data_IF_453749796482
#
_entry.id   IF_453749796482
#
_cell.length_a   1.000
_cell.length_b   1.000
_cell.length_c   1.000
_cell.angle_alpha   90.00
_cell.angle_beta   90.00
_cell.angle_gamma   90.00
#
_symmetry.space_group_name_H-M   'P 1'
#
loop_
_entity.id
_entity.type
_entity.pdbx_description
1 polymer ?
#
# COMPACT_ATOMS: atom_id res chain seq x y z
N UNK A 1 -27.33 21.98 -11.04
CA UNK A 1 -27.33 21.31 -9.50
C UNK A 1 -25.94 22.43 -8.81
N UNK A 2 -26.50 22.94 -7.80
CA UNK A 2 -25.38 23.70 -7.23
C UNK A 2 -24.62 22.88 -6.16
N UNK A 3 -23.21 22.68 -6.13
CA UNK A 3 -22.61 21.46 -5.19
C UNK A 3 -21.89 21.91 -4.09
N UNK A 4 -21.42 23.49 -4.64
CA UNK A 4 -21.05 24.40 -3.45
C UNK A 4 -21.65 25.33 -2.77
N UNK A 5 -21.49 25.75 -1.52
CA UNK A 5 -21.38 27.47 -0.97
C UNK A 5 -20.55 28.07 -0.68
N UNK A 6 -20.03 29.29 -1.18
CA UNK A 6 -19.17 30.31 -0.80
C UNK A 6 -19.48 30.81 0.50
N UNK A 7 -18.83 30.98 1.48
CA UNK A 7 -18.59 31.57 2.69
C UNK A 7 -17.56 32.96 2.60
N UNK A 8 -17.72 34.02 3.38
CA UNK A 8 -16.50 35.08 2.97
C UNK A 8 -15.02 34.04 3.54
N UNK A 9 -14.46 33.47 4.47
CA UNK A 9 -13.56 32.43 4.19
C UNK A 9 -13.36 30.80 3.75
N UNK A 10 -14.69 30.42 3.49
CA UNK A 10 -14.58 29.18 3.32
C UNK A 10 -15.65 28.67 1.89
N UNK A 11 -15.34 27.51 1.64
CA UNK A 11 -16.07 26.44 0.71
C UNK A 11 -17.70 25.68 1.64
N UNK A 12 -18.45 25.58 1.83
CA UNK A 12 -19.07 24.39 1.90
C UNK A 12 -20.26 23.43 0.87
N UNK A 13 -19.69 22.53 1.38
CA UNK A 13 -20.62 21.59 0.39
C UNK A 13 -21.96 21.90 0.93
N UNK A 14 -23.08 21.71 -0.42
CA UNK A 14 -24.61 22.23 -0.42
C UNK A 14 -24.85 20.46 0.03
N UNK A 15 -26.33 20.43 0.13
CA UNK A 15 -26.47 18.98 0.64
C UNK A 15 -26.72 18.08 -1.07
N UNK A 16 -26.57 18.45 -1.91
CA UNK A 16 -26.59 17.79 -3.07
C UNK A 16 -25.49 17.60 -3.05
N UNK A 17 -23.89 18.23 -3.22
CA UNK A 17 -22.61 18.48 -2.91
C UNK A 17 -22.19 17.40 -1.95
N UNK A 18 -22.95 16.92 -1.04
CA UNK A 18 -22.76 16.19 0.33
C UNK A 18 -22.58 14.89 -0.44
N UNK A 19 -24.39 14.34 -0.89
CA UNK A 19 -24.62 13.44 -1.69
C UNK A 19 -23.70 12.78 -2.64
N UNK A 20 -23.38 13.41 -3.62
CA UNK A 20 -22.14 13.32 -4.88
C UNK A 20 -21.30 13.03 -3.96
N UNK A 21 -20.59 14.12 -2.85
CA UNK A 21 -19.28 13.31 -2.28
C UNK A 21 -19.37 12.09 -1.64
N UNK A 22 -20.14 11.70 -1.35
CA UNK A 22 -20.29 10.35 -0.14
C UNK A 22 -20.62 9.56 -1.29
N UNK A 23 -21.17 9.36 -2.73
CA UNK A 23 -21.51 8.54 -3.59
C UNK A 23 -20.31 8.52 -4.50
N UNK A 24 -19.62 9.12 -5.05
CA UNK A 24 -18.25 9.38 -5.61
C UNK A 24 -17.43 8.51 -4.79
N UNK A 25 -16.92 9.11 -3.31
CA UNK A 25 -16.30 8.46 -2.47
C UNK A 25 -16.42 6.80 -2.44
N UNK A 26 -18.16 6.25 -2.40
CA UNK A 26 -17.82 4.80 -2.54
C UNK A 26 -17.45 4.18 -4.19
N UNK A 27 -17.71 4.73 -4.80
CA UNK A 27 -17.39 4.23 -6.02
C UNK A 27 -16.25 4.44 -6.54
N UNK A 28 -14.89 5.59 -5.74
CA UNK A 28 -13.71 5.02 -6.57
C UNK A 28 -13.16 4.30 -5.45
N UNK A 29 -13.56 3.91 -4.42
CA UNK A 29 -13.00 2.88 -3.18
C UNK A 29 -13.24 1.76 -4.06
N UNK A 30 -14.51 1.24 -4.64
CA UNK A 30 -15.02 0.00 -5.37
C UNK A 30 -13.95 0.02 -6.23
N UNK A 31 -13.79 0.93 -7.36
CA UNK A 31 -12.92 1.00 -8.53
C UNK A 31 -11.19 0.75 -8.11
N UNK A 32 -11.27 0.99 -7.09
CA UNK A 32 -9.51 1.12 -6.90
C UNK A 32 -9.33 -0.03 -6.19
N UNK A 33 -10.71 -1.03 -5.83
CA UNK A 33 -10.37 -2.40 -5.21
C UNK A 33 -10.10 -3.53 -6.19
N UNK A 34 -11.34 -2.96 -7.50
CA UNK A 34 -11.29 -3.83 -8.35
C UNK A 34 -10.03 -4.22 -9.53
N UNK A 35 -9.48 -2.66 -9.35
CA UNK A 35 -8.30 -2.25 -10.13
C UNK A 35 -6.57 -3.46 -9.39
N UNK A 36 -7.10 -3.31 -8.16
CA UNK A 36 -6.23 -4.15 -7.10
C UNK A 36 -6.46 -5.44 -7.55
N UNK A 37 -7.67 -5.49 -7.33
CA UNK A 37 -7.99 -7.60 -7.68
C UNK A 37 -7.13 -7.78 -9.17
N UNK A 38 -7.43 -6.75 -10.19
CA UNK A 38 -7.44 -7.22 -11.68
C UNK A 38 -5.45 -7.13 -11.62
N UNK A 39 -4.79 -6.19 -10.97
CA UNK A 39 -3.36 -5.34 -11.00
C UNK A 39 -2.76 -6.73 -9.77
N UNK A 40 -3.66 -7.59 -8.99
CA UNK A 40 -2.58 -8.56 -8.34
C UNK A 40 -2.57 -9.94 -9.30
N UNK A 41 -2.79 -9.91 -10.15
CA UNK A 41 -2.58 -10.88 -11.37
C UNK A 41 -1.22 -11.15 -11.13
N UNK A 42 -0.44 -9.98 -10.83
CA UNK A 42 1.10 -10.31 -10.89
C UNK A 42 1.03 -10.29 -9.10
N UNK A 43 1.46 -11.79 -8.90
CA UNK A 43 2.19 -12.10 -7.27
C UNK A 43 3.38 -11.56 -7.32
N UNK A 44 3.55 -10.70 -7.25
CA UNK A 44 4.44 -9.57 -6.78
C UNK A 44 4.31 -9.41 -5.00
N UNK A 45 5.18 -9.73 -4.31
CA UNK A 45 5.57 -9.58 -2.79
C UNK A 45 6.42 -8.58 -2.46
N UNK A 46 5.89 -7.55 -1.77
CA UNK A 46 7.09 -6.59 -1.53
C UNK A 46 8.02 -6.65 0.12
N UNK A 47 8.95 -6.76 -0.43
CA UNK A 47 9.70 -6.91 1.10
C UNK A 47 10.49 -6.00 1.35
N UNK A 48 10.03 -5.17 2.44
CA UNK A 48 10.70 -3.72 2.65
C UNK A 48 11.83 -4.63 4.22
N UNK A 49 13.27 -4.59 3.62
CA UNK A 49 14.15 -4.50 4.40
C UNK A 49 15.26 -3.85 4.89
N UNK A 50 16.54 -4.01 5.47
CA UNK A 50 17.95 -3.34 5.59
C UNK A 50 18.04 -3.41 4.55
N UNK A 51 19.56 -2.92 3.83
CA UNK A 51 20.42 -3.19 2.48
C UNK A 51 21.08 -4.05 2.74
N UNK A 52 21.64 -4.37 4.24
CA UNK A 52 22.51 -5.79 4.56
C UNK A 52 22.07 -6.99 4.49
N UNK A 53 20.69 -6.96 5.09
CA UNK A 53 19.91 -8.27 5.54
C UNK A 53 19.21 -8.61 3.86
N UNK A 54 19.03 -7.40 3.04
CA UNK A 54 18.58 -7.85 1.27
C UNK A 54 19.94 -8.36 0.53
N UNK A 55 20.85 -7.63 0.86
CA UNK A 55 21.92 -8.29 0.06
C UNK A 55 22.88 -9.59 0.66
N UNK A 56 23.09 -9.40 1.78
CA UNK A 56 23.93 -11.06 2.24
C UNK A 56 22.94 -12.29 2.77
N UNK A 57 21.48 -12.07 2.24
CA UNK A 57 20.74 -13.61 2.72
C UNK A 57 19.59 -13.11 1.74
N UNK A 58 18.67 -11.89 2.03
CA UNK A 58 17.52 -12.27 1.29
C UNK A 58 18.04 -12.75 -0.58
N UNK A 59 19.02 -11.89 -1.50
CA UNK A 59 18.94 -12.53 -2.83
C UNK A 59 19.32 -13.20 -2.93
N UNK A 60 20.35 -13.97 -1.93
CA UNK A 60 21.36 -15.05 -2.29
C UNK A 60 19.97 -16.05 -1.89
N UNK A 61 19.08 -16.14 -1.30
CA UNK A 61 17.73 -17.46 -0.97
C UNK A 61 17.00 -17.48 -2.12
N UNK A 62 16.83 -16.31 -3.03
CA UNK A 62 15.83 -16.02 -3.80
C UNK A 62 16.23 -16.83 -5.23
N UNK A 63 16.94 -17.63 -4.93
CA UNK A 63 17.16 -18.43 -6.35
C UNK A 63 16.08 -19.77 -5.88
N UNK A 64 16.57 -20.08 -4.72
CA UNK A 64 15.68 -20.94 -4.25
C UNK A 64 14.24 -21.25 -4.12
N UNK A 65 13.96 -19.77 -3.66
CA UNK A 65 12.23 -19.53 -3.66
C UNK A 65 11.89 -19.27 -4.99
N UNK A 66 12.39 -18.68 -6.16
CA UNK A 66 11.39 -18.75 -7.33
C UNK A 66 11.62 -19.89 -7.94
N UNK A 67 13.10 -21.03 -7.60
CA UNK A 67 12.35 -22.72 -8.07
C UNK A 67 11.26 -23.32 -7.66
N UNK A 68 10.70 -23.24 -6.67
CA UNK A 68 9.49 -23.59 -5.76
C UNK A 68 8.40 -22.58 -6.16
N UNK A 69 8.42 -21.55 -6.37
CA UNK A 69 7.09 -20.31 -6.37
C UNK A 69 7.94 -19.71 -7.46
N UNK A 70 7.81 -20.01 -8.72
CA UNK A 70 7.95 -19.32 -10.25
C UNK A 70 7.00 -18.32 -10.74
N UNK A 71 5.91 -18.64 -9.89
CA UNK A 71 5.02 -17.54 -10.32
C UNK A 71 4.36 -16.19 -9.67
N UNK A 72 5.86 -16.58 -8.43
CA UNK A 72 6.11 -15.33 -7.64
C UNK A 72 7.16 -14.47 -7.92
N UNK A 73 6.75 -13.29 -8.12
CA UNK A 73 7.84 -12.12 -7.90
C UNK A 73 8.02 -11.24 -6.58
N UNK A 74 9.49 -11.23 -6.23
CA UNK A 74 10.06 -10.73 -5.56
C UNK A 74 10.28 -9.04 -5.32
N UNK A 75 9.47 -8.29 -5.11
CA UNK A 75 10.22 -6.55 -5.06
C UNK A 75 10.60 -6.00 -3.51
N UNK A 76 12.08 -5.71 -3.66
CA UNK A 76 12.57 -5.46 -2.22
C UNK A 76 12.79 -4.22 -2.17
N UNK A 77 12.44 -3.98 -1.41
CA UNK A 77 12.55 -2.30 -0.85
C UNK A 77 13.64 -2.39 0.21
N UNK A 78 14.32 -1.18 0.47
CA UNK A 78 15.54 -1.25 1.05
C UNK A 78 15.29 0.29 1.92
N UNK A 79 14.62 0.46 3.42
CA UNK A 79 14.90 1.74 4.12
C UNK A 79 15.79 1.55 5.41
N UNK A 80 16.16 2.89 6.06
CA UNK A 80 17.01 2.64 7.55
C UNK A 80 15.79 2.76 8.42
N UNK A 81 14.51 3.64 7.93
CA UNK A 81 13.07 3.40 8.94
C UNK A 81 12.63 2.32 8.97
N UNK A 82 11.76 1.97 10.15
CA UNK A 82 10.81 1.22 9.40
C UNK A 82 9.49 1.89 9.18
N UNK A 83 9.46 1.08 8.04
CA UNK A 83 8.59 1.45 7.02
C UNK A 83 6.54 1.37 7.62
N UNK A 84 6.28 2.01 7.87
CA UNK A 84 4.58 1.61 8.40
C UNK A 84 3.82 0.92 7.61
N UNK A 85 3.08 -0.59 7.90
CA UNK A 85 3.10 -1.37 6.72
C UNK A 85 1.66 -1.29 6.57
N UNK A 86 1.09 -0.04 7.73
CA UNK A 86 -0.71 -0.18 7.60
C UNK A 86 -0.91 0.97 6.99
N UNK A 87 -0.05 2.82 6.41
CA UNK A 87 0.13 3.56 6.00
C UNK A 87 0.37 3.14 4.08
N UNK A 88 1.39 2.30 4.20
CA UNK A 88 2.10 1.89 2.81
C UNK A 88 1.21 0.72 2.57
N UNK A 89 0.18 0.74 1.41
CA UNK A 89 -0.58 -0.20 0.89
C UNK A 89 0.61 -0.86 0.18
N UNK A 90 1.41 -1.25 -0.10
CA UNK A 90 2.54 -1.92 -1.13
C UNK A 90 3.67 -2.13 -0.21
N UNK A 91 3.46 -2.73 0.90
CA UNK A 91 4.44 -3.42 1.37
C UNK A 91 3.86 -4.39 2.50
N UNK A 92 4.06 -5.30 1.70
CA UNK A 92 3.65 -7.26 2.27
C UNK A 92 4.33 -7.79 3.24
N UNK A 93 5.41 -7.19 3.77
CA UNK A 93 6.42 -8.23 4.26
C UNK A 93 7.37 -6.86 5.08
N UNK A 94 7.75 -6.55 6.03
CA UNK A 94 8.46 -5.84 6.71
C UNK A 94 9.84 -6.66 7.57
N UNK A 95 11.10 -6.70 7.69
CA UNK A 95 12.18 -7.61 8.12
C UNK A 95 13.23 -6.61 8.83
N UNK A 96 13.10 -6.38 9.90
CA UNK A 96 14.00 -5.50 10.28
C UNK A 96 15.05 -6.41 11.72
N UNK A 97 16.20 -5.32 12.18
CA UNK A 97 16.81 -6.05 13.25
C UNK A 97 16.20 -5.74 14.36
N UNK A 98 16.01 -5.88 15.38
CA UNK A 98 15.80 -5.31 16.69
C UNK A 98 14.85 -6.95 17.45
N UNK A 99 14.15 -5.90 18.84
CA UNK A 99 13.01 -6.54 19.15
C UNK A 99 11.25 -6.00 18.63
N UNK A 100 10.67 -7.19 18.45
CA UNK A 100 9.52 -6.52 17.79
C UNK A 100 8.50 -5.68 19.11
N UNK A 101 8.14 -4.45 18.85
CA UNK A 101 7.57 -3.37 20.19
C UNK A 101 6.19 -3.75 19.96
N UNK A 102 5.25 -4.16 20.65
CA UNK A 102 3.63 -4.44 19.59
C UNK A 102 2.95 -3.31 20.44
N UNK A 103 3.81 -2.23 20.78
CA UNK A 103 3.05 -0.47 21.44
C UNK A 103 3.00 0.17 20.86
N UNK A 104 2.92 -0.01 18.86
CA UNK A 104 3.02 1.65 18.01
C UNK A 104 1.68 1.17 17.84
#
# INVERSE_FOLDING_TARGET
TLLFERKTRAVQLTQDGELLAETTHNIFQLLANVVNEISSTKNIITVSTTSSFAAMWLVPNLDKFYKSHPEIEVAIKTNKQVDDIENERRIDLVIRYGIYDDSV
#
